data_IF_100232398324
#
_entry.id   IF_100232398324
#
_cell.length_a   1.000
_cell.length_b   1.000
_cell.length_c   1.000
_cell.angle_alpha   90.00
_cell.angle_beta   90.00
_cell.angle_gamma   90.00
#
_symmetry.space_group_name_H-M   'P 1'
#
loop_
_entity.id
_entity.type
_entity.pdbx_description
1 polymer ?
#
# COMPACT_ATOMS: atom_id res chain seq x y z
N UNK A 1 6.21 -6.38 45.09
CA UNK A 1 5.93 -5.08 44.62
C UNK A 1 6.25 -5.19 43.40
N UNK A 2 6.58 -5.89 42.57
CA UNK A 2 7.06 -5.80 41.19
C UNK A 2 5.64 -6.05 40.80
N UNK A 3 4.97 -6.81 41.01
CA UNK A 3 3.63 -7.78 40.15
C UNK A 3 2.70 -6.18 40.32
N UNK A 4 2.47 -5.30 40.89
CA UNK A 4 1.15 -4.73 41.29
C UNK A 4 1.29 -3.99 40.05
N UNK A 5 3.29 -3.41 39.89
CA UNK A 5 3.55 -2.25 38.92
C UNK A 5 3.08 -2.99 36.91
N UNK A 6 3.71 -3.82 37.00
CA UNK A 6 3.33 -4.38 36.00
C UNK A 6 2.02 -4.74 35.47
N UNK A 7 1.12 -4.95 36.25
CA UNK A 7 -0.39 -5.32 36.33
C UNK A 7 -0.62 -3.95 36.24
N UNK A 8 -0.34 -2.81 36.79
CA UNK A 8 -1.09 -1.22 36.59
C UNK A 8 -0.53 -0.59 35.19
N UNK A 9 0.40 -1.10 34.62
CA UNK A 9 0.63 -0.70 33.44
C UNK A 9 -0.02 -1.30 31.93
N UNK A 10 -0.32 -2.98 32.06
CA UNK A 10 -0.72 -3.30 31.63
C UNK A 10 -2.76 -3.09 31.22
N UNK A 11 -2.92 -2.82 32.64
CA UNK A 11 -4.44 -2.05 32.44
C UNK A 11 -4.44 -0.41 31.76
N UNK A 12 -3.28 0.37 32.20
CA UNK A 12 -3.45 1.50 31.33
C UNK A 12 -3.22 1.18 29.58
N UNK A 13 -2.04 0.45 29.25
CA UNK A 13 -1.69 0.18 28.02
C UNK A 13 -3.15 -0.32 27.30
N UNK A 14 -4.35 -1.38 27.79
CA UNK A 14 -5.26 -1.61 27.34
C UNK A 14 -6.12 -0.57 27.16
N UNK A 15 -6.32 0.27 28.23
CA UNK A 15 -7.27 1.48 28.29
C UNK A 15 -7.21 2.27 27.21
N UNK A 16 -5.37 2.59 26.82
CA UNK A 16 -5.37 3.22 25.95
C UNK A 16 -4.94 3.25 23.88
N UNK A 17 -5.08 1.39 24.08
CA UNK A 17 -5.21 0.51 23.06
C UNK A 17 -7.25 0.71 22.84
N UNK A 18 -8.04 0.49 23.69
CA UNK A 18 -9.50 0.52 23.68
C UNK A 18 -9.76 2.19 22.77
N UNK A 19 -9.25 2.87 23.45
CA UNK A 19 -9.79 4.66 22.72
C UNK A 19 -9.36 4.72 21.43
N UNK A 20 -8.22 3.98 21.12
CA UNK A 20 -7.66 4.03 19.74
C UNK A 20 -8.63 3.60 18.43
N UNK A 21 -9.09 2.52 19.11
CA UNK A 21 -9.94 1.15 18.63
C UNK A 21 -11.22 2.14 18.05
N UNK A 22 -11.83 2.93 19.13
CA UNK A 22 -13.30 3.62 19.27
C UNK A 22 -13.22 4.82 18.31
N UNK A 23 -12.06 5.39 18.21
CA UNK A 23 -11.44 6.45 17.42
C UNK A 23 -11.66 5.42 15.80
N UNK A 24 -11.02 4.59 15.63
CA UNK A 24 -11.00 3.68 14.25
C UNK A 24 -11.99 3.15 13.84
N UNK A 25 -12.58 3.08 14.75
CA UNK A 25 -14.15 2.29 14.47
C UNK A 25 -15.46 3.52 14.32
N UNK A 26 -15.11 4.52 14.91
CA UNK A 26 -15.73 5.98 14.13
C UNK A 26 -15.18 6.10 13.02
N UNK A 27 -14.01 6.18 12.50
CA UNK A 27 -13.60 6.93 11.57
C UNK A 27 -14.36 5.91 10.79
N UNK A 28 -13.78 4.65 10.35
CA UNK A 28 -14.01 3.57 9.39
C UNK A 28 -15.50 3.30 9.60
N UNK A 29 -16.04 3.40 10.90
CA UNK A 29 -17.99 2.99 10.43
C UNK A 29 -18.56 3.98 10.57
N UNK A 30 -18.44 5.35 10.44
CA UNK A 30 -19.07 6.37 10.10
C UNK A 30 -19.69 6.15 8.61
N UNK A 31 -21.22 5.81 8.80
CA UNK A 31 -22.17 4.98 6.89
C UNK A 31 -21.42 4.03 6.51
N UNK A 32 -22.17 2.91 6.18
CA UNK A 32 -22.13 1.93 5.65
C UNK A 32 -21.65 2.33 4.69
N UNK A 33 -19.84 2.18 4.53
CA UNK A 33 -19.46 1.97 3.04
C UNK A 33 -19.97 1.57 1.97
N UNK A 34 -19.94 2.60 0.58
CA UNK A 34 -21.18 1.99 -0.33
C UNK A 34 -20.22 0.80 -0.87
N UNK A 35 -19.78 0.52 -0.69
CA UNK A 35 -18.93 -0.17 -1.68
C UNK A 35 -18.61 -1.51 -0.63
N UNK A 36 -18.59 -2.10 0.72
CA UNK A 36 -18.47 -3.10 1.54
C UNK A 36 -19.86 -3.83 1.50
N UNK A 37 -20.50 -3.44 0.65
CA UNK A 37 -21.99 -3.56 0.58
C UNK A 37 -22.02 -5.15 -0.35
N UNK A 38 -22.61 -6.18 0.21
CA UNK A 38 -22.49 -7.46 -1.03
C UNK A 38 -23.47 -7.52 -2.20
N UNK A 39 -22.60 -7.94 -3.62
CA UNK A 39 -22.81 -6.95 -5.04
C UNK A 39 -23.06 -5.60 -5.13
N UNK A 40 -21.97 -4.83 -4.29
CA UNK A 40 -22.10 -3.79 -4.95
C UNK A 40 -20.98 -3.59 -6.47
N UNK A 41 -21.17 -2.61 -7.37
CA UNK A 41 -20.91 -2.36 -8.05
C UNK A 41 -19.19 -2.00 -8.54
N UNK A 42 -18.34 -2.78 -9.18
CA UNK A 42 -17.17 -2.65 -9.16
C UNK A 42 -16.71 -1.12 -9.17
N UNK A 43 -15.76 0.01 -9.08
CA UNK A 43 -15.37 1.05 -9.30
C UNK A 43 -15.05 1.07 -10.85
N UNK A 44 -15.18 1.97 -11.62
CA UNK A 44 -15.16 2.73 -12.60
C UNK A 44 -13.91 2.87 -12.93
N UNK A 45 -13.17 2.61 -14.18
CA UNK A 45 -11.70 2.64 -14.24
C UNK A 45 -11.13 4.41 -14.47
N UNK A 46 -11.98 5.36 -14.31
CA UNK A 46 -12.33 6.56 -13.81
C UNK A 46 -11.56 6.77 -12.31
N UNK A 47 -12.23 6.57 -11.84
CA UNK A 47 -11.82 6.34 -10.04
C UNK A 47 -10.52 5.68 -9.91
N UNK A 48 -10.28 4.98 -11.01
CA UNK A 48 -8.67 4.58 -10.74
C UNK A 48 -7.74 5.23 -11.38
N UNK A 49 -7.69 5.78 -12.14
CA UNK A 49 -6.42 7.24 -13.36
C UNK A 49 -7.43 7.21 -14.39
N UNK A 50 -7.29 8.95 -14.24
CA UNK A 50 -7.94 9.98 -15.02
C UNK A 50 -6.51 10.43 -15.32
N UNK A 51 -7.35 11.70 -16.24
CA UNK A 51 -5.72 12.97 -16.99
C UNK A 51 -5.53 13.32 -15.53
N UNK A 52 -5.62 13.90 -14.20
CA UNK A 52 -5.00 14.26 -13.57
C UNK A 52 -3.66 12.73 -12.64
N UNK A 53 -4.58 11.96 -12.57
CA UNK A 53 -3.05 10.93 -11.59
C UNK A 53 -4.22 10.07 -11.75
N UNK A 54 -3.03 8.31 -10.94
CA UNK A 54 -3.93 7.42 -10.66
C UNK A 54 -3.17 7.36 -9.43
N UNK A 55 -4.20 6.48 -9.07
CA UNK A 55 -4.21 5.32 -7.12
C UNK A 55 -3.96 4.09 -7.81
N UNK A 56 -2.53 3.41 -6.99
CA UNK A 56 -2.29 1.73 -7.01
C UNK A 56 -2.33 1.66 -5.70
N UNK A 57 -2.37 0.32 -5.37
CA UNK A 57 -2.43 -0.67 -3.77
C UNK A 57 -1.38 -1.58 -4.38
N UNK A 58 -0.51 -1.95 -3.80
CA UNK A 58 -0.10 -3.55 -3.27
C UNK A 58 0.35 -3.94 -1.55
N UNK A 59 -0.11 -5.58 -1.66
CA UNK A 59 0.80 -5.99 -1.24
C UNK A 59 2.21 -6.84 -1.28
N UNK A 60 3.09 -6.79 -0.68
CA UNK A 60 4.54 -7.17 -1.08
C UNK A 60 5.27 -7.70 -0.12
N UNK A 61 5.04 -8.74 -0.10
CA UNK A 61 5.32 -9.73 1.26
C UNK A 61 6.00 -11.05 0.65
N UNK A 62 6.49 -11.62 2.16
CA UNK A 62 7.42 -12.60 1.39
C UNK A 62 6.70 -13.88 2.00
N UNK A 63 6.62 -15.44 1.26
CA UNK A 63 6.41 -16.40 1.83
C UNK A 63 7.56 -17.27 2.43
N UNK A 64 7.41 -18.16 3.69
CA UNK A 64 8.57 -18.77 3.60
C UNK A 64 8.33 -20.12 4.37
N UNK A 65 9.02 -21.76 3.86
CA UNK A 65 8.73 -22.73 4.00
C UNK A 65 9.04 -23.36 5.72
N UNK A 66 9.43 -22.17 6.32
CA UNK A 66 10.14 -21.93 8.06
C UNK A 66 8.39 -22.50 8.75
N UNK A 67 8.55 -23.71 9.29
CA UNK A 67 7.29 -23.61 9.73
C UNK A 67 6.96 -23.18 11.18
N UNK A 68 7.93 -22.45 11.77
CA UNK A 68 7.87 -21.36 12.77
C UNK A 68 7.36 -20.28 12.45
N UNK A 69 7.52 -19.66 11.23
CA UNK A 69 6.91 -18.41 10.97
C UNK A 69 5.90 -18.58 9.44
N UNK A 70 5.63 -19.83 8.77
CA UNK A 70 4.60 -19.58 7.88
C UNK A 70 3.32 -18.89 8.08
N UNK A 71 2.99 -19.58 9.09
CA UNK A 71 1.53 -19.01 9.74
C UNK A 71 1.66 -18.06 10.36
N UNK A 72 2.58 -16.99 10.97
CA UNK A 72 3.07 -15.90 10.84
C UNK A 72 2.50 -15.18 10.02
N UNK A 73 3.43 -15.03 9.09
CA UNK A 73 3.63 -14.29 7.60
C UNK A 73 2.17 -14.58 7.32
N UNK A 74 1.41 -15.83 7.20
CA UNK A 74 0.28 -15.72 6.47
C UNK A 74 -0.72 -14.38 7.07
N UNK A 75 -0.78 -14.92 8.53
CA UNK A 75 -1.26 -14.05 8.93
C UNK A 75 -1.27 -12.50 9.31
N UNK A 76 0.24 -12.04 9.51
CA UNK A 76 0.53 -10.63 9.12
C UNK A 76 -0.13 -9.98 7.61
N UNK A 77 0.18 -11.01 6.95
CA UNK A 77 -0.48 -10.43 5.47
C UNK A 77 -2.15 -10.25 5.18
N UNK A 78 -2.62 -11.18 6.30
CA UNK A 78 -4.35 -11.53 6.32
C UNK A 78 -4.41 -9.84 6.80
N UNK A 79 -3.98 -9.98 7.96
CA UNK A 79 -4.36 -8.74 8.78
C UNK A 79 -3.96 -7.20 8.21
N UNK A 80 -2.78 -6.99 7.39
CA UNK A 80 -2.58 -5.85 6.28
C UNK A 80 -3.37 -6.06 5.48
N UNK A 81 -3.92 -7.13 4.29
CA UNK A 81 -5.25 -6.91 3.48
C UNK A 81 -6.25 -6.30 4.53
N UNK A 82 -6.59 -6.72 5.39
CA UNK A 82 -8.05 -6.30 6.38
C UNK A 82 -7.62 -4.96 6.44
N UNK A 83 -6.63 -4.03 7.02
CA UNK A 83 -6.45 -2.89 6.81
C UNK A 83 -6.50 -2.38 5.77
N UNK A 84 -6.01 -2.93 4.82
CA UNK A 84 -6.11 -2.64 3.35
C UNK A 84 -7.68 -2.32 2.55
N UNK A 85 -8.21 -3.21 3.37
CA UNK A 85 -9.86 -2.98 2.99
C UNK A 85 -10.78 -1.62 3.85
N UNK A 86 -10.04 -1.36 5.04
CA UNK A 86 -10.85 -0.35 5.90
C UNK A 86 -10.03 0.76 4.88
N UNK A 87 -8.41 1.02 4.63
CA UNK A 87 -8.20 3.18 3.62
C UNK A 87 -9.11 2.74 2.97
N UNK A 88 -9.36 1.31 1.72
CA UNK A 88 -9.82 1.27 -0.08
C UNK A 88 -11.48 1.72 0.35
N UNK A 89 -11.82 1.20 1.09
CA UNK A 89 -13.34 1.65 0.95
C UNK A 89 -13.47 2.76 1.93
N UNK A 90 -12.60 3.50 2.68
CA UNK A 90 -12.85 5.24 3.13
C UNK A 90 -12.65 5.66 2.36
N UNK A 91 -11.20 5.41 1.59
CA UNK A 91 -10.62 6.04 0.44
C UNK A 91 -12.14 6.41 -0.89
N UNK A 92 -12.64 5.43 -1.47
CA UNK A 92 -13.61 5.51 -2.14
C UNK A 92 -15.22 5.88 -1.91
N UNK A 93 -15.25 5.92 -0.58
CA UNK A 93 -16.45 6.47 -0.05
C UNK A 93 -16.08 8.05 0.04
N UNK A 94 -15.00 8.32 0.63
CA UNK A 94 -14.98 9.79 0.99
C UNK A 94 -14.18 10.62 -0.23
N UNK A 95 -13.58 10.05 -1.32
CA UNK A 95 -12.61 10.51 -2.33
C UNK A 95 -12.73 9.73 -3.34
N UNK A 96 -14.20 9.99 -4.04
CA UNK A 96 -14.43 8.62 -4.81
C UNK A 96 -14.02 9.06 -6.31
N UNK A 97 -13.12 10.25 -6.39
CA UNK A 97 -12.97 10.89 -7.72
C UNK A 97 -11.09 10.81 -7.48
N UNK A 98 -10.28 10.33 -8.75
CA UNK A 98 -9.07 10.85 -8.82
C UNK A 98 -8.91 12.28 -8.82
N UNK A 99 -8.40 13.26 -7.96
CA UNK A 99 -8.25 14.78 -8.10
C UNK A 99 -7.04 14.97 -7.36
N UNK A 100 -6.82 16.15 -7.21
CA UNK A 100 -5.50 17.33 -6.53
C UNK A 100 -5.75 16.73 -4.69
N UNK A 101 -6.76 16.12 -4.19
CA UNK A 101 -7.19 15.56 -2.66
C UNK A 101 -7.04 14.22 -2.70
N UNK A 102 -7.32 13.40 -3.45
CA UNK A 102 -7.06 12.05 -3.71
C UNK A 102 -5.79 11.88 -4.05
N UNK A 103 -4.77 12.44 -4.89
CA UNK A 103 -3.57 12.52 -5.37
C UNK A 103 -2.25 13.20 -4.23
N UNK A 104 -2.91 13.99 -3.09
CA UNK A 104 -1.85 14.29 -2.14
C UNK A 104 -1.27 13.65 -1.05
N UNK A 105 -0.37 12.90 -0.49
CA UNK A 105 -0.16 11.85 0.40
C UNK A 105 -0.76 12.39 1.67
N UNK A 106 -1.05 13.69 1.99
CA UNK A 106 -1.37 14.23 3.30
C UNK A 106 -2.73 13.39 3.83
N UNK A 107 -3.78 13.33 2.30
CA UNK A 107 -5.04 13.06 2.65
C UNK A 107 -4.93 11.57 2.98
N UNK A 108 -3.97 10.93 2.35
CA UNK A 108 -3.93 9.28 2.67
C UNK A 108 -2.99 8.98 4.17
N UNK A 109 -2.13 10.06 4.99
CA UNK A 109 -1.10 10.00 5.64
C UNK A 109 -1.99 10.32 7.09
N UNK A 110 -3.27 11.22 6.96
CA UNK A 110 -4.12 11.36 7.79
C UNK A 110 -5.48 10.08 8.10
N UNK A 111 -5.92 9.36 6.78
CA UNK A 111 -6.86 8.22 7.07
C UNK A 111 -5.59 6.80 7.26
N UNK A 112 -4.74 6.85 7.23
CA UNK A 112 -3.53 5.48 7.30
C UNK A 112 -3.51 5.83 9.31
N UNK A 113 -3.20 7.21 9.87
CA UNK A 113 -3.21 7.76 11.27
C UNK A 113 -3.80 7.21 12.16
N UNK A 114 -5.55 7.09 11.08
CA UNK A 114 -6.55 6.81 12.31
C UNK A 114 -6.68 4.97 12.22
N UNK A 115 -5.30 4.71 12.11
CA UNK A 115 -5.18 2.84 11.81
C UNK A 115 -4.48 2.51 13.22
N UNK A 116 -5.25 1.94 13.99
CA UNK A 116 -4.53 1.45 15.42
C UNK A 116 -3.27 0.72 15.29
N UNK A 117 -2.50 0.64 16.20
CA UNK A 117 -1.12 -0.82 16.53
C UNK A 117 -0.25 -0.26 15.11
N UNK A 118 0.15 1.41 14.91
CA UNK A 118 0.34 1.24 14.29
C UNK A 118 1.33 2.94 14.67
N UNK A 119 2.42 2.94 13.75
CA UNK A 119 3.66 3.96 14.35
C UNK A 119 3.85 4.64 12.32
N UNK A 120 3.41 6.13 13.11
CA UNK A 120 3.98 6.51 11.64
C UNK A 120 5.32 7.52 11.96
N UNK A 121 5.96 6.97 10.78
CA UNK A 121 7.32 7.46 10.28
C UNK A 121 7.30 9.05 9.99
N UNK A 122 8.06 9.83 9.31
CA UNK A 122 8.51 10.56 9.07
C UNK A 122 8.73 10.92 7.34
N UNK A 123 8.04 12.07 6.56
CA UNK A 123 8.24 11.94 5.30
C UNK A 123 9.60 12.16 4.87
N UNK A 124 9.53 11.52 3.87
CA UNK A 124 10.92 11.42 3.15
C UNK A 124 10.58 12.10 1.69
N UNK A 125 11.32 12.98 0.95
CA UNK A 125 11.68 13.27 -0.14
C UNK A 125 12.47 12.73 -1.24
N UNK A 126 12.67 12.11 -2.34
CA UNK A 126 13.75 11.33 -3.58
C UNK A 126 13.03 12.06 -4.61
N UNK A 127 14.46 12.10 -5.47
CA UNK A 127 14.22 12.56 -6.75
C UNK A 127 15.24 11.58 -7.94
N UNK A 128 14.34 11.24 -8.85
CA UNK A 128 15.18 10.56 -9.79
C UNK A 128 14.86 10.91 -11.50
N UNK A 129 15.87 11.12 -12.36
CA UNK A 129 15.87 11.56 -13.42
C UNK A 129 16.73 10.56 -14.54
N UNK A 130 16.15 10.32 -15.27
CA UNK A 130 16.81 9.89 -16.74
C UNK A 130 16.12 9.72 -17.89
N UNK A 131 16.78 9.17 -18.59
CA UNK A 131 16.15 8.58 -20.32
C UNK A 131 16.35 7.21 -21.07
N UNK A 132 15.44 6.78 -21.04
CA UNK A 132 14.88 5.55 -21.78
C UNK A 132 14.17 5.63 -23.67
N UNK A 133 14.72 4.63 -23.99
CA UNK A 133 13.81 4.12 -25.72
C UNK A 133 12.70 4.44 -25.46
N UNK A 134 12.06 4.31 -25.84
CA UNK A 134 10.31 4.82 -26.23
C UNK A 134 9.51 3.13 -26.18
N UNK A 135 10.04 2.38 -26.78
CA UNK A 135 9.40 0.70 -26.94
C UNK A 135 9.92 0.45 -25.54
N UNK A 136 10.42 0.95 -24.92
CA UNK A 136 10.27 0.30 -23.21
C UNK A 136 9.70 1.15 -22.37
N UNK A 137 8.95 2.28 -22.72
CA UNK A 137 8.64 3.22 -22.02
C UNK A 137 7.36 2.95 -20.67
N UNK A 138 6.26 2.05 -21.86
CA UNK A 138 5.31 1.63 -20.46
C UNK A 138 6.12 0.62 -19.19
N UNK A 139 7.29 -0.03 -19.90
CA UNK A 139 7.89 -1.18 -18.60
C UNK A 139 8.52 -0.15 -18.07
N UNK A 140 8.94 0.85 -18.53
CA UNK A 140 9.77 1.60 -17.47
C UNK A 140 9.34 2.64 -16.57
N UNK A 141 8.63 3.43 -17.10
CA UNK A 141 7.41 4.02 -15.95
C UNK A 141 6.94 3.38 -14.97
N UNK A 142 6.61 2.39 -15.18
CA UNK A 142 6.49 0.91 -14.27
C UNK A 142 7.13 0.10 -13.75
N UNK A 143 8.62 0.22 -14.21
CA UNK A 143 9.95 0.06 -13.50
C UNK A 143 10.37 0.76 -12.39
N UNK A 144 10.15 1.99 -12.76
CA UNK A 144 10.18 3.38 -12.28
C UNK A 144 9.67 3.42 -10.84
N UNK A 145 8.02 3.41 -10.93
CA UNK A 145 6.97 2.76 -10.16
C UNK A 145 7.15 1.57 -9.60
N UNK A 146 7.56 0.65 -9.61
CA UNK A 146 8.66 -0.47 -9.03
C UNK A 146 9.31 -0.63 -8.82
N UNK A 147 10.64 0.54 -9.04
CA UNK A 147 11.61 0.71 -7.84
C UNK A 147 11.35 1.66 -7.07
N UNK A 148 10.28 2.63 -7.14
CA UNK A 148 10.17 3.22 -5.79
C UNK A 148 9.57 2.23 -5.09
N UNK A 149 8.54 1.36 -5.51
CA UNK A 149 7.52 0.40 -4.62
C UNK A 149 8.10 -0.84 -4.15
N UNK A 150 8.71 -1.82 -4.86
CA UNK A 150 9.54 -2.82 -4.73
C UNK A 150 10.89 -2.66 -4.28
N UNK A 151 11.72 -3.04 -3.41
CA UNK A 151 12.70 -2.92 -2.80
C UNK A 151 13.67 -3.77 -4.19
N UNK A 152 15.23 -3.26 -3.75
CA UNK A 152 16.37 -3.40 -4.39
C UNK A 152 16.47 -4.98 -4.46
N UNK A 153 16.48 -5.78 -5.10
CA UNK A 153 16.59 -6.97 -5.66
C UNK A 153 15.61 -8.17 -5.46
N UNK A 154 14.39 -7.69 -5.57
CA UNK A 154 13.25 -8.45 -5.98
C UNK A 154 12.94 -8.74 -7.24
N UNK A 155 12.72 -9.96 -8.00
CA UNK A 155 12.70 -10.60 -9.13
C UNK A 155 11.17 -9.35 -10.01
N UNK A 156 10.80 -8.84 -10.03
CA UNK A 156 9.84 -8.63 -10.79
C UNK A 156 9.08 -9.60 -11.40
N UNK A 157 8.27 -9.95 -10.51
CA UNK A 157 7.52 -11.38 -10.93
C UNK A 157 6.70 -10.85 -11.99
N UNK A 158 6.47 -12.04 -13.28
CA UNK A 158 5.54 -11.79 -14.08
C UNK A 158 4.80 -11.51 -14.12
N UNK A 159 3.70 -11.98 -12.70
CA UNK A 159 2.63 -10.81 -12.95
C UNK A 159 2.55 -9.40 -12.27
N UNK A 160 3.55 -9.19 -11.38
CA UNK A 160 3.87 -7.53 -11.38
C UNK A 160 3.86 -6.83 -12.34
N UNK A 161 4.84 -7.28 -13.68
CA UNK A 161 5.00 -6.62 -14.88
C UNK A 161 3.31 -6.66 -15.89
N UNK A 162 2.68 -7.84 -15.48
CA UNK A 162 1.08 -7.85 -16.27
C UNK A 162 0.47 -6.41 -15.13
N UNK A 163 0.49 -6.29 -13.92
CA UNK A 163 -0.02 -5.62 -13.25
C UNK A 163 -0.32 -4.58 -13.94
N UNK A 164 1.23 -3.75 -14.01
CA UNK A 164 1.88 -2.31 -14.21
C UNK A 164 1.56 -2.43 -15.76
N UNK A 165 1.49 -3.35 -17.01
CA UNK A 165 0.99 -2.94 -18.04
C UNK A 165 -0.28 -2.96 -17.70
N UNK A 166 -1.36 -3.50 -17.17
CA UNK A 166 -2.90 -3.03 -17.07
C UNK A 166 -3.26 -1.40 -16.65
N UNK A 167 -2.15 -1.62 -15.47
CA UNK A 167 -2.03 0.41 -15.24
C UNK A 167 -1.33 1.47 -15.75
N UNK A 168 -0.82 0.87 -16.65
CA UNK A 168 -0.29 1.41 -17.37
C UNK A 168 -1.11 2.23 -18.82
N UNK A 169 -1.75 0.79 -19.28
CA UNK A 169 -3.22 1.16 -20.39
C UNK A 169 -4.11 2.08 -19.69
N UNK A 170 -4.42 1.62 -18.29
CA UNK A 170 -5.44 2.74 -17.94
C UNK A 170 -4.62 4.11 -17.77
N UNK A 171 -3.81 4.52 -17.21
CA UNK A 171 -3.26 5.91 -17.24
C UNK A 171 -2.95 6.32 -18.70
N UNK A 172 -2.49 5.91 -19.69
CA UNK A 172 -2.34 5.82 -21.04
C UNK A 172 -3.92 6.55 -22.11
N UNK A 173 -4.69 5.77 -21.40
CA UNK A 173 -5.60 5.57 -21.89
C UNK A 173 -6.89 7.26 -21.46
N UNK A 174 -6.10 7.68 -20.49
CA UNK A 174 -7.42 8.91 -19.98
C UNK A 174 -6.70 9.71 -20.87
N UNK A 175 -7.47 10.98 -21.30
CA UNK A 175 -7.01 11.63 -22.23
C UNK A 175 -6.07 12.99 -21.46
N UNK A 176 -5.17 13.04 -20.60
CA UNK A 176 -4.57 13.53 -20.48
C UNK A 176 -4.26 15.14 -20.85
N UNK A 177 -3.43 16.13 -21.16
CA UNK A 177 -2.95 17.07 -21.84
C UNK A 177 -2.17 17.46 -20.93
N UNK A 178 -1.63 17.46 -20.07
CA UNK A 178 -0.83 18.15 -19.50
C UNK A 178 0.58 16.99 -19.50
N UNK A 179 1.50 17.84 -19.21
CA UNK A 179 3.16 17.08 -19.57
C UNK A 179 3.54 16.97 -17.58
N UNK A 180 2.65 16.98 -16.82
CA UNK A 180 3.00 16.32 -15.47
C UNK A 180 1.54 15.95 -14.95
N UNK A 181 2.03 14.72 -14.42
CA UNK A 181 1.40 13.22 -13.86
C UNK A 181 1.13 12.94 -12.50
N UNK A 182 0.48 12.37 -11.72
CA UNK A 182 0.79 12.06 -10.23
C UNK A 182 -0.13 10.26 -10.03
N UNK A 183 1.14 9.63 -9.51
CA UNK A 183 0.97 8.51 -8.97
C UNK A 183 0.76 8.72 -7.66
N UNK A 184 -0.28 7.86 -7.00
CA UNK A 184 -0.25 7.52 -5.72
C UNK A 184 -0.45 5.95 -5.22
N UNK A 185 0.73 5.79 -4.42
CA UNK A 185 0.67 4.53 -4.19
C UNK A 185 0.52 4.26 -2.46
N UNK A 186 -0.32 2.84 -2.00
CA UNK A 186 -0.37 2.28 -0.95
C UNK A 186 0.18 0.72 -0.79
N UNK A 187 1.32 1.04 -0.23
CA UNK A 187 1.87 -0.40 -0.20
C UNK A 187 2.24 -0.95 1.27
N UNK A 188 1.58 -2.59 1.16
CA UNK A 188 1.39 -3.14 2.50
C UNK A 188 2.57 -4.04 2.31
N UNK A 189 3.52 -4.08 3.38
CA UNK A 189 4.55 -4.24 3.12
C UNK A 189 4.74 -5.72 4.13
N UNK A 190 5.18 -7.05 4.20
CA UNK A 190 4.94 -7.94 5.38
C UNK A 190 6.49 -8.97 4.82
N UNK A 191 7.53 -8.61 5.81
CA UNK A 191 8.50 -9.48 5.69
C UNK A 191 9.00 -9.96 6.80
N UNK A 192 10.22 -10.98 6.90
CA UNK A 192 10.62 -11.41 7.57
C UNK A 192 12.25 -11.27 7.65
N UNK A 193 12.84 -10.40 8.47
CA UNK A 193 14.28 -9.71 9.11
C UNK A 193 14.86 -10.78 9.38
N UNK A 194 16.01 -11.17 9.22
CA UNK A 194 16.94 -12.04 9.80
C UNK A 194 17.23 -11.12 11.14
N UNK A 195 17.45 -11.67 12.34
CA UNK A 195 17.90 -11.37 13.28
C UNK A 195 19.31 -11.34 14.02
N UNK A 196 20.12 -12.06 12.84
CA UNK A 196 21.89 -12.41 13.56
C UNK A 196 22.43 -13.19 14.18
N UNK A 197 20.65 -13.92 14.76
CA UNK A 197 20.83 -15.03 16.14
C UNK A 197 20.38 -16.43 15.58
N UNK A 198 20.37 -16.34 14.65
CA UNK A 198 19.56 -17.84 13.53
C UNK A 198 18.22 -17.96 13.44
N UNK A 199 17.03 -16.71 14.02
CA UNK A 199 15.68 -16.26 13.80
C UNK A 199 15.43 -15.09 13.06
N UNK A 200 14.28 -14.99 12.73
CA UNK A 200 13.44 -13.92 12.65
C UNK A 200 12.96 -12.85 12.86
N UNK A 201 12.83 -11.26 12.90
CA UNK A 201 11.55 -10.71 13.24
C UNK A 201 10.83 -10.01 12.16
N UNK A 202 9.61 -10.37 12.20
CA UNK A 202 8.34 -10.22 11.64
C UNK A 202 8.30 -8.70 11.82
N UNK A 203 7.91 -7.82 10.28
CA UNK A 203 8.15 -6.70 9.61
C UNK A 203 6.99 -6.45 9.08
N UNK A 204 6.03 -5.67 9.69
CA UNK A 204 4.61 -5.23 8.61
C UNK A 204 4.64 -3.90 8.56
N UNK A 205 4.66 -3.12 8.12
CA UNK A 205 4.53 -1.53 7.41
C UNK A 205 3.31 -1.27 6.18
N UNK A 206 2.99 -0.16 6.02
CA UNK A 206 2.33 0.59 5.26
C UNK A 206 2.87 1.96 4.60
N UNK A 207 3.53 2.11 3.57
CA UNK A 207 3.91 2.60 2.66
C UNK A 207 3.29 3.49 1.70
N UNK A 208 3.04 4.73 1.74
CA UNK A 208 2.37 5.71 1.13
C UNK A 208 3.82 6.44 0.16
N UNK A 209 3.41 6.66 -1.05
CA UNK A 209 4.08 7.71 -2.12
C UNK A 209 3.57 8.07 -3.08
N UNK A 210 3.94 9.40 -2.89
CA UNK A 210 3.12 10.42 -4.20
C UNK A 210 4.67 10.63 -5.17
N UNK A 211 4.36 9.34 -6.55
CA UNK A 211 4.88 9.80 -7.00
C UNK A 211 4.42 11.21 -8.05
N UNK A 212 5.12 11.95 -8.87
CA UNK A 212 5.31 13.21 -9.45
C UNK A 212 5.68 12.94 -10.72
N UNK A 213 5.22 12.78 -12.20
CA UNK A 213 5.63 13.46 -12.94
C UNK A 213 5.97 14.72 -13.64
N UNK A 214 7.13 15.06 -12.93
CA UNK A 214 7.30 17.09 -13.45
C UNK A 214 7.53 17.34 -14.64
N UNK A 215 7.71 16.53 -15.65
CA UNK A 215 8.10 16.94 -17.30
C UNK A 215 7.64 15.32 -17.88
N UNK A 216 7.26 15.71 -19.47
CA UNK A 216 7.67 14.97 -20.34
C UNK A 216 6.74 13.94 -20.16
N UNK A 217 5.64 13.95 -19.40
CA UNK A 217 4.66 13.00 -19.53
C UNK A 217 3.77 12.28 -20.44
N UNK A 218 3.64 13.73 -21.39
CA UNK A 218 2.77 13.39 -22.89
C UNK A 218 3.78 12.42 -24.14
N UNK A 219 5.00 12.89 -23.99
CA UNK A 219 6.23 12.01 -24.46
C UNK A 219 6.14 10.71 -24.06
N UNK A 220 6.22 10.56 -22.80
CA UNK A 220 6.24 9.27 -22.36
C UNK A 220 5.09 8.32 -22.84
N UNK A 221 3.56 9.22 -22.93
CA UNK A 221 2.47 8.36 -22.91
C UNK A 221 2.59 8.21 -24.65
N UNK A 222 3.11 8.98 -25.47
CA UNK A 222 2.97 8.82 -26.63
C UNK A 222 4.19 8.01 -27.21
N UNK A 223 5.17 7.56 -26.98
CA UNK A 223 5.88 6.86 -27.55
C UNK A 223 6.67 5.59 -27.58
N UNK A 224 5.53 4.66 -26.72
CA UNK A 224 5.54 3.67 -26.99
C UNK A 224 6.05 2.37 -28.14
N UNK A 225 5.73 3.19 -29.71
CA UNK A 225 5.63 2.57 -30.31
C UNK A 225 6.78 3.03 -30.97
N UNK A 226 7.88 4.25 -30.81
CA UNK A 226 8.98 4.49 -31.06
C UNK A 226 10.00 4.83 -30.85
N UNK A 227 11.32 3.94 -31.43
CA UNK A 227 12.78 3.96 -30.76
C UNK A 227 13.10 4.94 -30.74
N UNK A 228 12.83 6.18 -30.33
CA UNK A 228 12.95 7.88 -29.59
C UNK A 228 13.61 7.63 -28.27
N UNK A 229 14.78 8.11 -27.90
CA UNK A 229 14.49 8.47 -26.27
C UNK A 229 13.50 9.40 -25.45
N UNK A 230 13.42 9.06 -24.73
CA UNK A 230 12.20 9.91 -24.07
C UNK A 230 13.01 10.45 -22.42
N UNK A 231 12.93 11.30 -21.87
CA UNK A 231 13.59 11.98 -20.71
C UNK A 231 12.58 11.51 -19.81
N UNK A 232 12.73 11.54 -18.67
CA UNK A 232 11.90 11.00 -17.04
C UNK A 232 12.55 11.68 -16.24
N UNK A 233 11.41 12.63 -15.38
CA UNK A 233 11.93 13.43 -14.68
C UNK A 233 10.78 12.83 -13.59
N UNK A 234 11.14 12.84 -12.30
CA UNK A 234 10.61 12.12 -10.98
C UNK A 234 10.90 12.50 -9.75
N UNK A 235 9.36 13.42 -9.06
CA UNK A 235 9.54 13.48 -7.80
C UNK A 235 9.15 12.75 -7.12
N UNK A 236 9.99 11.97 -5.36
CA UNK A 236 8.50 11.28 -5.02
C UNK A 236 8.82 11.64 -3.48
N UNK A 237 7.14 11.83 -2.66
CA UNK A 237 7.37 11.90 -1.51
C UNK A 237 6.77 10.15 -1.13
N UNK A 238 7.42 10.07 0.00
CA UNK A 238 7.15 8.72 0.91
C UNK A 238 6.85 9.04 2.42
N UNK A 239 6.05 7.97 3.11
CA UNK A 239 5.93 8.01 4.78
C UNK A 239 5.85 6.63 4.88
N UNK A 240 6.90 6.05 5.71
CA UNK A 240 6.49 4.74 6.06
C UNK A 240 5.81 4.65 7.64
N UNK A 241 4.99 3.88 7.71
CA UNK A 241 4.38 3.38 8.70
C UNK A 241 4.53 2.33 9.13
N UNK A 242 4.92 1.64 10.32
CA UNK A 242 5.26 0.37 11.18
C UNK A 242 4.34 0.12 11.58
N UNK A 243 3.72 -1.25 11.29
CA UNK A 243 2.32 -1.68 12.28
C UNK A 243 3.12 -3.18 13.05
N UNK A 244 2.07 -2.91 14.09
CA UNK A 244 2.64 -3.41 15.16
C UNK A 244 2.10 -5.21 15.31
N UNK A 245 1.94 -5.75 14.31
CA UNK A 245 1.53 -7.19 13.78
C UNK A 245 1.20 -7.98 14.91
N UNK A 246 2.47 -8.25 15.68
CA UNK A 246 2.27 -8.91 16.87
C UNK A 246 0.82 -8.74 17.94
N UNK A 247 0.74 -7.67 18.01
CA UNK A 247 -0.36 -6.84 18.60
C UNK A 247 -1.80 -7.41 18.29
N UNK A 248 -1.99 -7.43 16.71
CA UNK A 248 -3.22 -7.71 16.70
C UNK A 248 -3.63 -9.18 15.58
N UNK A 249 -2.45 -9.85 15.64
CA UNK A 249 -2.67 -11.03 15.31
C UNK A 249 -3.05 -12.23 16.41
N UNK A 250 -3.26 -13.29 16.60
CA UNK A 250 -4.19 -14.11 17.59
C UNK A 250 -3.44 -14.69 18.29
N UNK A 251 -3.64 -14.43 19.32
CA UNK A 251 -3.15 -14.10 21.09
C UNK A 251 -2.73 -12.86 21.55
N UNK A 252 -2.50 -11.81 20.57
CA UNK A 252 -2.35 -10.86 21.20
C UNK A 252 -3.34 -10.00 21.69
N UNK A 253 -2.67 -8.93 22.41
CA UNK A 253 -3.73 -8.34 23.67
C UNK A 253 -4.71 -7.43 22.62
N UNK A 254 -4.72 -6.97 21.33
CA UNK A 254 -5.55 -6.36 20.99
C UNK A 254 -6.18 -7.13 19.25
N UNK A 255 -6.37 -8.41 19.42
CA UNK A 255 -6.69 -9.23 18.11
C UNK A 255 -8.27 -9.07 18.14
N UNK A 256 -8.75 -8.97 19.38
CA UNK A 256 -10.34 -8.58 19.32
C UNK A 256 -10.69 -7.41 18.40
N UNK A 257 -9.97 -6.34 19.11
CA UNK A 257 -10.66 -4.68 18.78
C UNK A 257 -10.26 -4.82 17.52
N UNK A 258 -9.33 -5.31 17.08
CA UNK A 258 -8.56 -5.05 15.51
C UNK A 258 -9.88 -6.26 14.76
N UNK A 259 -10.25 -6.94 15.00
CA UNK A 259 -11.28 -8.56 14.54
C UNK A 259 -12.64 -7.32 14.60
N UNK A 260 -13.08 -6.48 15.40
CA UNK A 260 -14.12 -5.82 15.72
C UNK A 260 -14.63 -4.74 14.55
N UNK A 261 -13.68 -4.18 13.93
CA UNK A 261 -12.95 -3.28 12.99
C UNK A 261 -12.65 -3.45 11.75
N UNK A 262 -12.63 -4.74 11.14
CA UNK A 262 -12.29 -5.14 10.27
C UNK A 262 -13.52 -5.74 9.69
N UNK A 263 -13.73 -5.01 7.94
CA UNK A 263 -14.76 -5.89 7.66
C UNK A 263 -14.54 -6.57 6.06
N UNK A 264 -15.00 -7.76 6.37
CA UNK A 264 -14.33 -8.63 5.45
C UNK A 264 -14.90 -8.53 3.96
N UNK A 265 -15.85 -7.63 3.80
CA UNK A 265 -16.23 -7.41 2.43
C UNK A 265 -15.44 -5.93 2.08
N UNK A 266 -15.22 -5.48 2.67
CA UNK A 266 -14.17 -4.16 2.08
C UNK A 266 -12.83 -4.70 1.54
N UNK A 267 -12.37 -5.97 2.92
CA UNK A 267 -11.08 -6.74 2.38
C UNK A 267 -11.34 -7.66 0.87
N UNK A 268 -12.68 -7.97 0.84
CA UNK A 268 -12.43 -9.14 -0.08
C UNK A 268 -12.90 -8.28 -1.64
N UNK A 269 -13.53 -7.22 -1.33
CA UNK A 269 -13.81 -5.92 -2.45
C UNK A 269 -12.18 -4.80 -3.17
N UNK A 270 -11.30 -5.07 -1.94
CA UNK A 270 -10.47 -4.62 -2.46
C UNK A 270 -9.37 -4.95 -2.89
N UNK A 271 -9.13 -6.91 -2.36
CA UNK A 271 -8.34 -7.78 -2.95
C UNK A 271 -8.67 -8.25 -4.35
N UNK A 272 -10.02 -7.43 -4.64
CA UNK A 272 -10.52 -7.80 -6.36
C UNK A 272 -10.82 -6.29 -7.25
N UNK A 273 -10.19 -5.56 -6.53
CA UNK A 273 -9.50 -4.32 -7.11
C UNK A 273 -8.83 -4.10 -8.09
N UNK A 274 -9.00 -3.59 -9.84
CA UNK A 274 -8.32 -3.87 -10.66
C UNK A 274 -6.91 -3.15 -10.18
N UNK A 275 -6.54 -2.17 -9.61
CA UNK A 275 -5.79 -1.53 -8.79
C UNK A 275 -5.07 -1.99 -7.48
N UNK A 276 -5.06 -3.38 -7.01
CA UNK A 276 -4.43 -4.02 -6.30
C UNK A 276 -3.47 -5.02 -7.34
N UNK A 277 -2.67 -5.05 -6.35
CA UNK A 277 -1.46 -6.22 -7.21
C UNK A 277 -1.11 -7.10 -5.37
N UNK A 278 -1.51 -8.30 -5.42
CA UNK A 278 -0.82 -9.18 -4.65
C UNK A 278 0.24 -9.74 -5.09
N UNK A 279 1.53 -9.50 -4.51
CA UNK A 279 2.41 -10.03 -3.95
C UNK A 279 3.07 -10.71 -2.92
N UNK A 280 2.35 -11.18 -1.88
CA UNK A 280 2.58 -11.93 -1.20
C UNK A 280 2.99 -13.24 -0.81
N UNK A 281 2.80 -13.68 -1.98
CA UNK A 281 3.28 -15.36 -2.02
C UNK A 281 4.73 -15.57 -2.29
N UNK A 282 5.49 -14.10 -2.39
CA UNK A 282 7.02 -14.06 -3.63
C UNK A 282 7.76 -15.02 -2.39
N UNK A 283 8.75 -16.18 -2.93
CA UNK A 283 9.56 -16.85 -1.87
C UNK A 283 10.43 -15.94 -0.90
N UNK A 284 10.54 -16.21 -0.12
CA UNK A 284 11.86 -15.78 0.45
C UNK A 284 13.06 -15.13 0.12
N UNK A 285 13.81 -16.27 -0.72
CA UNK A 285 14.98 -15.97 -1.49
C UNK A 285 14.67 -15.01 -2.37
N UNK A 286 13.55 -14.86 -3.12
CA UNK A 286 13.53 -13.99 -3.82
C UNK A 286 13.33 -12.28 -4.10
N UNK A 287 12.97 -12.12 -2.97
CA UNK A 287 12.88 -10.57 -2.17
C UNK A 287 13.76 -10.17 -1.40
N UNK A 288 14.45 -8.97 -1.49
CA UNK A 288 15.50 -8.25 -0.01
C UNK A 288 14.73 -7.52 0.75
N UNK A 289 14.18 -7.52 1.59
CA UNK A 289 13.35 -6.30 2.28
C UNK A 289 14.31 -5.05 2.99
N UNK A 290 13.23 -3.57 2.44
CA UNK A 290 14.18 -2.44 3.04
C UNK A 290 13.25 -2.18 3.81
N UNK A 291 13.98 -1.61 4.84
CA UNK A 291 13.24 -1.29 6.38
C UNK A 291 14.26 0.09 6.86
#
# INVERSE_FOLDING_TARGET
>A
MLNAVAAHFQGHEQSYSDKNYEVASAFFGAKSLLLAQPGAARPSDDTIANDQGTVQFHLIGQTTDDPAYSGIMKENQDNLLAIGGLIHDYMHTHHPKVDAEKLDINTWTNVVGNIPDLSMGGQKQKGYSNKFAGTSVSATFLSLIAKAIVTDGASLLTDFESFLTEMGNLTFSANSKSQQYKALTCTYQSYLLDNGAGGYYDYGAIVLREVKFNEYFLDLKYSCSSARYVNVDISYNEVTNIVQTRRIRSGGPDYKNFQEIVNKNATEQFMNAKNFFNGGSTPQQDITPQV
#
